data_IF_913325037392
#
_entry.id   IF_913325037392
#
_cell.length_a   1.000
_cell.length_b   1.000
_cell.length_c   1.000
_cell.angle_alpha   90.00
_cell.angle_beta   90.00
_cell.angle_gamma   90.00
#
_symmetry.space_group_name_H-M   'P 1'
#
loop_
_entity.id
_entity.type
_entity.pdbx_description
1 polymer ?
#
# COMPACT_ATOMS: atom_id res chain seq x y z
N UNK A 1 -2.37 13.85 4.55
CA UNK A 1 -2.87 12.41 3.64
C UNK A 1 -3.97 12.01 4.45
N UNK A 2 -4.90 11.52 3.59
CA UNK A 2 -6.18 10.57 4.28
C UNK A 2 -5.62 9.40 4.92
N UNK A 3 -6.27 8.67 5.56
CA UNK A 3 -6.33 6.97 5.84
C UNK A 3 -4.80 6.47 6.45
N UNK A 4 -3.68 7.67 6.89
CA UNK A 4 -2.69 7.52 7.22
C UNK A 4 -3.07 6.86 8.89
N UNK A 5 -3.74 7.19 9.68
CA UNK A 5 -4.46 6.79 11.16
C UNK A 5 -5.09 4.83 10.82
N UNK A 6 -5.59 5.17 9.41
CA UNK A 6 -6.17 3.74 9.23
C UNK A 6 -4.97 2.86 9.38
N UNK A 7 -4.01 3.24 7.83
CA UNK A 7 -3.20 2.25 7.91
C UNK A 7 -2.17 1.76 9.10
N UNK A 8 -2.30 2.88 10.12
CA UNK A 8 -1.22 2.63 11.73
C UNK A 8 -1.71 1.93 12.44
N UNK A 9 -3.08 1.65 12.27
CA UNK A 9 -4.45 1.26 12.90
C UNK A 9 -4.04 -0.34 12.79
N UNK A 10 -3.90 -0.35 11.61
CA UNK A 10 -4.20 -1.97 11.05
C UNK A 10 -2.51 -2.37 11.20
N UNK A 11 -1.79 -1.70 11.08
CA UNK A 11 0.14 -2.13 11.07
C UNK A 11 0.16 -2.62 12.42
N UNK A 12 -0.52 -1.97 13.19
CA UNK A 12 -0.47 -2.06 14.51
C UNK A 12 -1.12 -2.87 15.10
N UNK A 13 -1.96 -3.16 14.69
CA UNK A 13 -2.81 -4.94 15.17
C UNK A 13 -2.33 -5.96 14.66
N UNK A 14 -1.26 -5.68 13.44
CA UNK A 14 -0.87 -7.09 12.54
C UNK A 14 0.97 -7.45 13.79
N UNK A 15 1.77 -6.24 13.89
CA UNK A 15 2.36 -6.64 14.27
C UNK A 15 2.35 -6.85 15.94
N UNK A 16 1.36 -6.63 16.68
CA UNK A 16 1.42 -6.48 18.09
C UNK A 16 1.47 -5.14 19.20
N UNK A 17 0.98 -5.06 20.19
CA UNK A 17 1.66 -4.10 21.04
C UNK A 17 2.70 -3.83 21.43
N UNK A 18 3.64 -5.15 21.50
CA UNK A 18 5.25 -5.08 22.22
C UNK A 18 6.13 -4.55 20.88
N UNK A 19 5.56 -4.71 19.71
CA UNK A 19 6.34 -5.06 18.58
C UNK A 19 6.03 -3.24 17.85
N UNK A 20 4.78 -2.67 18.62
CA UNK A 20 4.59 -1.90 17.62
C UNK A 20 4.96 -0.56 18.61
N UNK A 21 5.15 -0.55 20.10
CA UNK A 21 5.85 0.37 21.04
C UNK A 21 7.04 0.61 20.68
N UNK A 22 7.61 -0.51 20.04
CA UNK A 22 9.31 -0.98 19.87
C UNK A 22 9.41 0.02 18.55
N UNK A 23 8.63 0.27 17.58
CA UNK A 23 8.86 0.44 16.40
C UNK A 23 7.70 1.53 15.87
N UNK A 24 7.30 2.23 17.01
CA UNK A 24 6.00 3.01 16.57
C UNK A 24 6.80 4.03 15.48
N UNK A 25 7.91 4.76 15.26
CA UNK A 25 7.98 5.66 14.44
C UNK A 25 8.03 5.15 12.83
N UNK A 26 8.59 4.03 12.91
CA UNK A 26 8.72 2.89 11.76
C UNK A 26 7.51 2.99 11.11
N UNK A 27 6.31 2.34 12.00
CA UNK A 27 4.72 1.96 12.11
C UNK A 27 4.20 3.06 11.27
N UNK A 28 4.50 4.12 11.90
CA UNK A 28 3.91 5.49 11.07
C UNK A 28 4.73 5.86 9.38
N UNK A 29 6.00 5.80 9.72
CA UNK A 29 6.58 5.94 7.87
C UNK A 29 5.78 5.19 7.28
N UNK A 30 5.88 4.01 7.64
CA UNK A 30 5.00 2.95 6.64
C UNK A 30 3.63 3.10 6.33
N UNK A 31 2.70 3.55 7.66
CA UNK A 31 1.37 3.98 7.19
C UNK A 31 1.00 5.20 6.47
N UNK A 32 2.22 6.62 6.61
CA UNK A 32 2.25 7.19 5.52
C UNK A 32 2.26 6.89 3.97
N UNK A 33 3.60 6.02 4.02
CA UNK A 33 4.10 5.92 2.63
C UNK A 33 2.88 4.82 2.27
N UNK A 34 2.01 4.22 2.60
CA UNK A 34 0.52 3.30 1.97
C UNK A 34 -0.35 4.44 1.83
N UNK A 35 -0.27 5.70 2.59
CA UNK A 35 -1.32 6.40 2.10
C UNK A 35 -1.07 7.14 0.51
N UNK A 36 0.04 7.39 1.01
CA UNK A 36 0.87 8.53 -0.14
C UNK A 36 0.78 7.40 -1.21
N UNK A 37 1.28 6.25 -1.61
CA UNK A 37 0.67 4.95 -2.52
C UNK A 37 -0.64 4.99 -3.27
N UNK A 38 -1.74 4.91 -2.20
CA UNK A 38 -2.86 5.22 -2.60
C UNK A 38 -3.49 6.70 -3.41
N UNK A 39 -2.72 7.69 -2.85
CA UNK A 39 -2.96 9.24 -3.37
C UNK A 39 -2.19 8.86 -4.64
N UNK A 40 -0.28 8.50 -4.61
CA UNK A 40 -0.40 8.29 -6.04
C UNK A 40 -0.86 7.90 -7.33
N UNK A 41 -1.81 6.81 -6.87
CA UNK A 41 -2.59 5.47 -7.85
C UNK A 41 -3.84 6.70 -7.97
N UNK A 42 -4.23 7.43 -7.41
CA UNK A 42 -5.31 8.11 -7.34
C UNK A 42 -4.86 9.21 -8.61
N UNK A 43 -4.20 9.81 -8.41
CA UNK A 43 -3.49 10.93 -9.12
C UNK A 43 -3.05 10.22 -11.06
N UNK A 44 -2.63 9.15 -10.81
CA UNK A 44 -2.10 8.31 -11.98
C UNK A 44 -3.54 8.11 -13.10
N UNK A 45 -4.10 7.67 -11.99
CA UNK A 45 -5.73 7.13 -13.30
C UNK A 45 -6.47 8.50 -13.35
N UNK A 46 -6.01 9.97 -13.15
CA UNK A 46 -6.69 11.18 -12.99
C UNK A 46 -6.00 11.13 -14.49
N UNK A 47 -4.52 11.58 -14.36
CA UNK A 47 -3.96 11.71 -15.51
C UNK A 47 -3.42 10.50 -16.23
N UNK A 48 -4.21 9.64 -16.88
CA UNK A 48 -4.24 8.51 -17.15
C UNK A 48 -3.77 8.67 -18.68
N UNK A 49 -4.04 9.71 -19.42
CA UNK A 49 -4.26 9.92 -20.55
C UNK A 49 -2.72 11.13 -21.34
N UNK A 50 -2.39 11.33 -20.39
CA UNK A 50 -1.36 12.41 -20.20
C UNK A 50 0.47 11.45 -20.11
N UNK A 51 0.80 11.32 -20.85
CA UNK A 51 1.84 10.14 -20.78
C UNK A 51 3.09 11.13 -19.83
N UNK A 52 3.32 12.09 -20.03
CA UNK A 52 4.47 12.43 -19.03
C UNK A 52 3.81 12.44 -17.76
N UNK A 53 2.43 12.89 -17.81
CA UNK A 53 2.32 13.15 -16.04
C UNK A 53 2.31 11.75 -15.37
N UNK A 54 1.86 11.01 -16.42
CA UNK A 54 1.59 9.69 -15.68
C UNK A 54 3.03 8.82 -15.77
N UNK A 55 3.71 9.08 -16.64
CA UNK A 55 5.06 8.66 -16.19
C UNK A 55 6.02 8.98 -15.16
N UNK A 56 5.67 9.99 -14.90
CA UNK A 56 6.56 10.59 -13.44
C UNK A 56 5.67 9.80 -12.18
N UNK A 57 4.35 9.62 -12.14
CA UNK A 57 3.94 9.46 -11.16
C UNK A 57 4.26 7.83 -10.91
N UNK A 58 4.23 7.64 -11.49
CA UNK A 58 4.50 5.96 -12.24
C UNK A 58 5.97 5.47 -11.42
N UNK A 59 6.60 6.56 -11.63
CA UNK A 59 8.34 6.47 -11.06
C UNK A 59 8.22 6.93 -9.36
N UNK A 60 7.11 7.41 -9.45
CA UNK A 60 7.49 7.87 -7.79
C UNK A 60 6.82 7.13 -7.15
N UNK A 61 5.70 6.29 -7.83
CA UNK A 61 4.82 5.34 -7.11
C UNK A 61 5.81 4.30 -6.71
N UNK A 62 6.61 3.92 -8.07
CA UNK A 62 7.47 3.03 -7.63
C UNK A 62 8.81 2.76 -6.76
N UNK A 63 9.10 4.18 -6.45
CA UNK A 63 10.06 4.41 -5.59
C UNK A 63 9.23 3.85 -3.83
N UNK A 64 7.95 4.69 -3.71
CA UNK A 64 7.38 4.33 -2.75
C UNK A 64 7.35 2.96 -2.45
N UNK A 65 6.59 2.19 -3.86
CA UNK A 65 6.49 0.63 -3.29
C UNK A 65 8.28 0.10 -2.73
N UNK A 66 9.19 0.47 -3.19
CA UNK A 66 10.08 -0.39 -2.84
C UNK A 66 9.97 0.64 -1.09
N UNK A 67 10.04 1.54 -1.04
CA UNK A 67 10.22 1.76 0.46
C UNK A 67 9.18 1.16 1.37
N UNK A 68 7.77 0.92 1.22
CA UNK A 68 7.17 0.23 1.40
C UNK A 68 7.64 -1.43 1.83
N UNK A 69 8.09 -1.49 1.08
CA UNK A 69 8.63 -3.33 0.71
C UNK A 69 9.89 -3.52 2.24
N UNK A 70 10.79 -2.08 2.06
CA UNK A 70 11.71 -2.47 2.84
C UNK A 70 11.21 -2.20 4.27
N UNK A 71 10.64 -1.24 4.59
CA UNK A 71 9.43 -0.85 5.62
C UNK A 71 8.93 -2.31 6.36
N UNK A 72 7.76 -2.55 5.35
CA UNK A 72 7.69 -4.43 6.09
C UNK A 72 8.85 -5.43 6.32
N UNK A 73 9.91 -5.14 5.61
CA UNK A 73 10.47 -6.18 6.01
C UNK A 73 11.47 -5.80 7.33
N UNK A 74 11.87 -4.66 7.54
CA UNK A 74 12.11 -4.30 8.66
C UNK A 74 11.14 -4.35 10.09
N UNK A 75 9.71 -4.55 9.89
CA UNK A 75 8.77 -4.81 11.16
C UNK A 75 8.92 -6.21 10.92
N UNK A 76 9.66 -6.60 9.89
CA UNK A 76 8.95 -8.60 9.93
C UNK A 76 7.52 -9.31 9.83
N UNK A 77 7.09 -7.99 8.80
CA UNK A 77 5.79 -8.47 7.56
C UNK A 77 6.20 -9.06 6.85
N UNK A 78 5.59 -10.46 6.58
CA UNK A 78 6.23 -11.01 5.70
C UNK A 78 5.16 -10.23 4.28
N UNK A 79 5.66 -10.40 3.27
CA UNK A 79 5.19 -9.96 1.94
C UNK A 79 5.25 -10.95 0.87
N UNK A 80 4.47 -11.24 0.27
CA UNK A 80 4.50 -12.30 -0.63
C UNK A 80 5.52 -12.32 -1.58
N UNK A 81 6.23 -12.90 -1.88
CA UNK A 81 7.44 -12.63 -2.47
C UNK A 81 6.86 -12.26 -4.32
N UNK A 82 6.15 -12.61 -4.68
CA UNK A 82 5.71 -12.35 -5.98
C UNK A 82 5.35 -10.97 -6.15
N UNK A 83 5.24 -10.38 -4.82
CA UNK A 83 4.57 -9.16 -5.10
C UNK A 83 5.64 -7.79 -5.88
N UNK A 84 6.72 -8.31 -5.72
CA UNK A 84 7.73 -7.22 -6.52
C UNK A 84 7.41 -7.51 -8.07
N UNK A 85 7.07 -8.46 -8.52
CA UNK A 85 7.19 -9.17 -9.92
C UNK A 85 5.65 -8.44 -10.02
N UNK A 86 5.01 -8.63 -9.57
CA UNK A 86 3.54 -8.34 -9.87
C UNK A 86 2.66 -7.63 -9.21
N UNK A 87 2.36 -6.21 -9.57
CA UNK A 87 1.91 -5.40 -9.15
C UNK A 87 0.21 -5.61 -8.87
N UNK A 88 -0.49 -6.53 -9.63
CA UNK A 88 -1.87 -6.74 -9.21
C UNK A 88 -1.90 -7.66 -8.00
N UNK A 89 -0.47 -8.65 -7.26
CA UNK A 89 -0.72 -9.07 -6.49
C UNK A 89 -0.63 -8.16 -5.27
N UNK A 90 0.48 -6.80 -5.44
CA UNK A 90 0.90 -6.01 -4.58
C UNK A 90 -0.39 -5.30 -4.23
N UNK A 91 -1.28 -4.51 -4.98
CA UNK A 91 -2.37 -4.14 -4.73
C UNK A 91 -3.07 -4.68 -3.94
N UNK A 92 -3.48 -6.10 -4.30
CA UNK A 92 -4.48 -6.81 -3.29
C UNK A 92 -4.09 -7.01 -2.20
N UNK A 93 -2.84 -7.14 -1.51
CA UNK A 93 -2.14 -7.07 -0.25
C UNK A 93 -2.44 -5.86 0.50
N UNK A 94 -2.17 -4.80 -0.26
CA UNK A 94 -2.32 -3.39 0.24
C UNK A 94 -4.31 -3.05 0.19
N UNK A 95 -4.68 -3.87 -0.66
CA UNK A 95 -6.48 -3.85 -0.28
C UNK A 95 -6.84 -4.25 0.88
N UNK A 96 -6.17 -5.41 1.46
CA UNK A 96 -6.26 -5.87 2.71
C UNK A 96 -6.55 -5.43 3.68
N UNK A 97 -4.43 -4.54 3.47
CA UNK A 97 -4.55 -3.73 4.95
C UNK A 97 -5.53 -2.85 4.62
N UNK A 98 -5.75 -1.99 3.62
CA UNK A 98 -6.89 -0.93 3.81
C UNK A 98 -7.97 -0.75 4.28
N UNK A 99 -8.53 -1.78 4.28
CA UNK A 99 -10.04 -2.03 4.37
C UNK A 99 -10.46 -2.63 3.90
N UNK A 100 -11.29 -3.76 4.66
CA UNK A 100 -12.49 -4.45 4.93
C UNK A 100 -13.68 -4.47 4.57
N UNK A 101 -14.07 -3.37 4.33
CA UNK A 101 -15.48 -3.22 4.19
C UNK A 101 -15.53 -2.73 2.93
N UNK A 102 -14.54 -2.96 2.05
CA UNK A 102 -14.33 -2.76 0.41
C UNK A 102 -15.47 -3.42 -0.46
N UNK A 103 -16.17 -3.85 -0.65
CA UNK A 103 -16.38 -4.97 -1.63
C UNK A 103 -16.11 -5.14 -2.14
N UNK A 104 -15.24 -6.27 -3.14
CA UNK A 104 -14.41 -6.96 -3.88
C UNK A 104 -15.26 -6.59 -5.62
N UNK A 105 -14.81 -6.07 -5.88
CA UNK A 105 -15.91 -5.79 -7.27
C UNK A 105 -15.17 -6.70 -8.31
N UNK A 106 -13.63 -7.38 -8.14
CA UNK A 106 -13.36 -8.56 -8.68
C UNK A 106 -14.45 -9.57 -8.68
N UNK A 107 -15.26 -9.48 -8.04
CA UNK A 107 -15.79 -10.60 -7.88
C UNK A 107 -16.88 -10.73 -9.06
N UNK A 108 -17.04 -9.59 -8.97
CA UNK A 108 -17.66 -10.03 -10.35
C UNK A 108 -17.61 -10.28 -11.21
N UNK A 109 -17.45 -11.21 -12.05
CA UNK A 109 -17.05 -11.32 -12.40
C UNK A 109 -17.09 -12.00 -13.16
N UNK A 110 -17.45 -11.84 -13.13
CA UNK A 110 -17.10 -12.57 -13.72
C UNK A 110 -17.83 -12.74 -14.85
N UNK A 111 -17.88 -12.70 -14.50
CA UNK A 111 -17.87 -12.97 -15.75
C UNK A 111 -18.41 -13.77 -15.83
N UNK A 112 -18.72 -13.92 -16.27
CA UNK A 112 -18.88 -13.73 -16.89
C UNK A 112 -18.60 -14.48 -17.33
#
# INVERSE_FOLDING_TARGET
LKDVEKYEQRLRQRVGEAEYERHKELVRLLARNLALEDLLWEEILICIRDVNARTELLRQRNQIVRDIHTEFRALNIEVPTTVEKNTEAFASFLGELSDDETPKPSEEPVDR
#
